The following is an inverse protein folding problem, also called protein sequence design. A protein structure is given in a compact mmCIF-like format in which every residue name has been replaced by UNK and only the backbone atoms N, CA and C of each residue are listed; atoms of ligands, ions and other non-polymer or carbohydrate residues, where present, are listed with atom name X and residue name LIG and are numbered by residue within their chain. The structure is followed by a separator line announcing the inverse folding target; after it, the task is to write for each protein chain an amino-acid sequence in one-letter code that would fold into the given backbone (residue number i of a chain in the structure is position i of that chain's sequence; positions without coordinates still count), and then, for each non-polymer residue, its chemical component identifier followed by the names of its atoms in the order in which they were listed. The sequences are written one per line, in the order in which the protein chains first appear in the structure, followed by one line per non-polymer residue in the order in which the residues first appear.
data_IF_277245370816
#
_entry.id   IF_277245370816
#
_cell.length_a   1.000
_cell.length_b   1.000
_cell.length_c   1.000
_cell.angle_alpha   90.00
_cell.angle_beta   90.00
_cell.angle_gamma   90.00
#
_symmetry.space_group_name_H-M   'P 1'
#
loop_
_entity.id
_entity.type
_entity.pdbx_description
1 polymer ?
#
# COMPACT_ATOMS: atom_id res chain seq x y z
N UNK A 1 -33.71 25.58 -33.68
CA UNK A 1 -32.11 25.61 -33.98
C UNK A 1 -32.01 25.31 -35.48
N UNK A 2 -31.78 26.14 -36.47
CA UNK A 2 -31.41 25.90 -37.62
C UNK A 2 -30.83 24.55 -38.24
N UNK A 3 -30.72 23.71 -39.11
CA UNK A 3 -30.28 22.51 -38.98
C UNK A 3 -28.85 22.41 -39.34
N UNK A 4 -27.74 23.52 -39.62
CA UNK A 4 -26.54 23.62 -39.56
C UNK A 4 -26.23 23.86 -37.68
N UNK A 5 -26.43 24.72 -37.05
CA UNK A 5 -26.58 24.50 -35.32
C UNK A 5 -26.67 22.90 -34.55
N UNK A 6 -27.77 22.18 -35.11
CA UNK A 6 -27.35 21.13 -34.55
C UNK A 6 -26.12 20.18 -35.24
N UNK A 7 -25.60 20.43 -36.18
CA UNK A 7 -24.59 19.66 -37.13
C UNK A 7 -23.40 20.20 -35.77
N UNK A 8 -23.31 21.04 -35.78
CA UNK A 8 -22.32 21.96 -34.75
C UNK A 8 -22.26 21.53 -33.05
N UNK A 9 -23.64 21.36 -32.43
CA UNK A 9 -23.52 20.49 -31.18
C UNK A 9 -23.01 19.18 -31.50
N UNK A 10 -23.64 18.71 -32.68
CA UNK A 10 -23.35 16.93 -32.49
C UNK A 10 -21.75 16.71 -33.03
N UNK A 11 -20.60 17.85 -34.17
CA UNK A 11 -19.57 17.95 -33.80
C UNK A 11 -19.18 18.08 -32.48
N UNK A 12 -19.37 19.10 -31.61
CA UNK A 12 -18.78 19.56 -30.37
C UNK A 12 -18.94 18.09 -29.04
N UNK A 13 -19.79 17.17 -29.35
CA UNK A 13 -20.29 16.54 -28.49
C UNK A 13 -19.12 15.02 -28.86
N UNK A 14 -19.14 15.34 -30.26
CA UNK A 14 -18.05 13.80 -30.71
C UNK A 14 -16.63 14.57 -30.29
N UNK A 15 -16.30 15.69 -30.07
CA UNK A 15 -15.06 15.75 -29.68
C UNK A 15 -14.79 15.71 -28.28
N UNK A 16 -15.84 14.97 -27.67
CA UNK A 16 -15.06 14.49 -26.05
C UNK A 16 -14.46 13.49 -25.81
N UNK A 17 -13.29 13.61 -25.44
CA UNK A 17 -12.33 12.29 -25.06
C UNK A 17 -11.68 11.60 -25.43
N UNK A 18 -10.68 12.52 -26.47
CA UNK A 18 -8.95 11.64 -26.69
C UNK A 18 -8.75 11.43 -25.47
N UNK A 19 -8.59 10.59 -24.74
CA UNK A 19 -7.84 10.49 -23.93
C UNK A 19 -6.20 10.16 -24.38
N UNK A 20 -5.88 11.26 -24.17
CA UNK A 20 -4.02 10.97 -24.80
C UNK A 20 -3.57 10.05 -23.42
N UNK A 21 -3.40 8.68 -24.10
CA UNK A 21 -2.61 7.65 -23.69
C UNK A 21 -1.48 8.20 -24.00
N UNK A 22 -0.27 7.98 -23.05
CA UNK A 22 0.78 8.26 -22.84
C UNK A 22 1.73 6.96 -23.23
N UNK A 23 1.72 7.21 -24.41
CA UNK A 23 2.40 5.48 -25.15
C UNK A 23 3.74 5.74 -24.37
N UNK A 24 4.45 4.96 -23.72
CA UNK A 24 6.06 4.85 -23.18
C UNK A 24 6.25 3.47 -24.12
N UNK A 25 7.94 4.07 -24.96
CA UNK A 25 8.14 2.79 -25.36
C UNK A 25 9.76 2.89 -24.49
N UNK A 26 10.49 0.93 -24.96
CA UNK A 26 11.49 1.09 -24.60
C UNK A 26 11.98 0.11 -25.43
N UNK A 27 13.48 -0.11 -24.82
CA UNK A 27 14.00 -1.78 -25.32
C UNK A 27 14.52 -2.22 -23.91
N UNK A 28 14.70 -3.28 -23.85
CA UNK A 28 15.39 -3.86 -22.94
C UNK A 28 16.44 -4.93 -23.36
N UNK A 29 17.49 -5.22 -22.53
CA UNK A 29 19.10 -5.66 -23.06
C UNK A 29 19.51 -6.13 -22.03
N UNK A 30 20.72 -7.05 -22.37
CA UNK A 30 21.74 -7.37 -21.44
C UNK A 30 22.50 -6.79 -21.48
N UNK A 31 23.91 -6.64 -20.33
CA UNK A 31 24.74 -6.10 -20.29
C UNK A 31 25.80 -6.17 -21.23
N UNK A 32 25.59 -6.76 -22.16
CA UNK A 32 26.65 -7.30 -23.78
C UNK A 32 25.57 -6.43 -24.63
N UNK A 33 24.35 -6.00 -24.42
CA UNK A 33 23.68 -5.21 -25.19
C UNK A 33 22.96 -5.62 -26.42
N UNK A 34 22.37 -7.50 -26.33
CA UNK A 34 22.20 -8.29 -26.33
C UNK A 34 20.02 -7.99 -25.90
N UNK A 35 19.23 -7.39 -27.18
CA UNK A 35 18.06 -7.85 -26.39
C UNK A 35 17.45 -8.56 -26.03
N UNK A 36 16.90 -8.42 -24.61
CA UNK A 36 16.05 -9.40 -24.29
C UNK A 36 14.72 -9.88 -24.30
N UNK A 37 14.50 -11.16 -25.00
CA UNK A 37 13.17 -11.37 -24.99
C UNK A 37 12.28 -12.09 -24.47
N UNK A 38 10.35 -11.82 -24.34
CA UNK A 38 10.08 -12.46 -23.17
C UNK A 38 9.96 -12.06 -21.70
N UNK A 39 10.82 -10.46 -22.12
CA UNK A 39 10.82 -9.74 -21.00
C UNK A 39 9.66 -9.27 -19.95
N UNK A 40 9.39 -9.68 -19.08
CA UNK A 40 7.96 -8.94 -18.74
C UNK A 40 8.18 -7.40 -18.10
N UNK A 41 7.54 -6.31 -18.27
CA UNK A 41 7.32 -5.06 -17.87
C UNK A 41 5.88 -4.86 -17.35
N UNK A 42 6.23 -4.42 -15.88
CA UNK A 42 4.35 -4.32 -15.17
C UNK A 42 5.09 -3.07 -14.41
N UNK A 43 3.74 -2.38 -14.09
CA UNK A 43 3.32 -1.13 -13.28
C UNK A 43 3.79 -1.64 -12.55
N UNK A 44 4.02 -1.05 -10.97
CA UNK A 44 4.24 -1.60 -9.57
C UNK A 44 2.63 -0.73 -9.05
N UNK A 45 1.67 -2.08 -8.15
CA UNK A 45 0.85 -1.55 -7.58
C UNK A 45 -0.32 -1.47 -8.26
N UNK A 46 -0.36 -2.08 -10.11
CA UNK A 46 -1.70 -1.77 -11.13
C UNK A 46 -2.01 -3.16 -11.86
N UNK A 47 -2.82 -3.00 -12.27
CA UNK A 47 -3.19 -4.12 -13.82
C UNK A 47 -2.24 -3.83 -14.63
N UNK A 48 -1.39 -2.87 -14.92
CA UNK A 48 -0.71 -2.72 -16.35
C UNK A 48 0.52 -3.41 -16.79
N UNK A 49 0.46 -4.35 -17.64
CA UNK A 49 1.82 -4.65 -18.05
C UNK A 49 1.66 -4.97 -19.57
N UNK A 50 3.27 -5.26 -20.06
CA UNK A 50 3.47 -5.73 -21.55
C UNK A 50 4.82 -6.35 -21.33
N UNK A 51 5.19 -6.99 -22.18
CA UNK A 51 6.07 -8.02 -22.57
C UNK A 51 7.16 -7.63 -23.77
N UNK A 52 8.61 -7.84 -23.69
CA UNK A 52 9.35 -7.61 -24.93
C UNK A 52 8.98 -8.61 -25.65
N UNK A 53 9.25 -7.78 -27.44
CA UNK A 53 9.39 -8.23 -28.84
C UNK A 53 10.57 -8.78 -28.95
N UNK A 54 10.96 -9.45 -30.12
CA UNK A 54 11.99 -10.56 -30.71
C UNK A 54 13.34 -9.32 -30.67
N UNK A 55 12.80 -8.10 -30.29
CA UNK A 55 14.30 -6.93 -30.42
C UNK A 55 14.43 -6.44 -29.12
N UNK A 56 13.57 -7.13 -28.32
CA UNK A 56 13.86 -6.98 -26.72
C UNK A 56 12.90 -4.94 -26.67
N UNK A 57 11.90 -5.66 -27.48
CA UNK A 57 11.44 -3.24 -27.35
C UNK A 57 9.61 -4.01 -27.01
N UNK A 58 9.60 -2.55 -25.69
CA UNK A 58 8.56 -2.56 -25.54
C UNK A 58 7.37 -1.77 -25.61
N UNK A 59 6.38 -1.54 -25.67
CA UNK A 59 5.37 -0.72 -25.45
C UNK A 59 4.19 -0.70 -24.12
N UNK A 60 3.91 0.27 -23.59
CA UNK A 60 2.90 0.30 -22.55
C UNK A 60 2.12 1.68 -22.10
N UNK A 61 1.06 1.72 -22.07
CA UNK A 61 0.23 2.68 -22.43
C UNK A 61 0.17 2.75 -20.63
N UNK A 62 0.33 4.33 -20.24
CA UNK A 62 0.63 5.01 -18.76
C UNK A 62 -0.32 6.03 -18.59
N UNK A 63 -1.48 6.58 -17.63
CA UNK A 63 -1.60 7.21 -17.61
C UNK A 63 -1.10 8.48 -17.55
N UNK A 64 -1.81 9.60 -17.22
CA UNK A 64 -0.59 11.01 -16.53
C UNK A 64 -0.26 10.26 -14.87
N UNK A 65 0.83 10.48 -14.72
CA UNK A 65 1.88 10.49 -13.41
C UNK A 65 3.01 9.70 -13.41
N UNK A 66 3.41 9.43 -12.48
CA UNK A 66 5.04 8.49 -12.31
C UNK A 66 4.45 7.14 -11.94
N UNK A 67 5.37 6.68 -12.65
CA UNK A 67 5.05 4.97 -12.31
C UNK A 67 6.70 4.62 -12.14
N UNK A 68 6.67 3.65 -11.10
CA UNK A 68 8.25 2.31 -11.05
C UNK A 68 7.61 1.30 -12.07
N UNK A 69 8.22 1.24 -12.87
CA UNK A 69 8.21 0.18 -14.08
C UNK A 69 8.94 -1.27 -13.70
N UNK A 70 8.40 -2.66 -13.18
CA UNK A 70 8.99 -3.48 -12.74
C UNK A 70 9.33 -4.32 -14.06
N UNK A 71 11.07 -4.62 -14.41
CA UNK A 71 11.40 -5.23 -15.63
C UNK A 71 11.71 -6.73 -14.93
N UNK A 72 11.18 -8.03 -15.04
CA UNK A 72 11.18 -8.68 -15.04
C UNK A 72 12.21 -9.80 -16.44
N UNK A 73 13.21 -10.76 -16.49
CA UNK A 73 13.18 -11.86 -17.15
C UNK A 73 13.76 -13.17 -16.56
N UNK A 74 13.98 -14.03 -17.09
CA UNK A 74 14.64 -15.35 -16.59
C UNK A 74 16.14 -15.33 -16.33
N UNK A 75 16.41 -15.91 -15.51
CA UNK A 75 18.06 -15.86 -15.34
C UNK A 75 18.69 -14.06 -15.24
N UNK A 76 17.98 -13.07 -14.87
CA UNK A 76 17.95 -11.85 -14.53
C UNK A 76 17.62 -11.32 -13.34
N UNK A 77 18.65 -10.33 -12.61
CA UNK A 77 18.17 -9.52 -11.55
C UNK A 77 17.03 -8.67 -11.78
N UNK A 78 15.54 -8.20 -10.57
CA UNK A 78 14.81 -7.28 -11.14
C UNK A 78 15.15 -6.07 -11.24
N UNK A 79 14.80 -5.25 -11.96
CA UNK A 79 15.16 -3.99 -12.18
C UNK A 79 14.27 -2.83 -12.06
N UNK A 80 14.44 -2.35 -11.29
CA UNK A 80 12.73 -0.85 -11.10
C UNK A 80 13.40 0.51 -11.89
N UNK A 81 12.47 0.76 -13.02
CA UNK A 81 12.52 1.92 -13.46
C UNK A 81 12.03 2.79 -13.18
N UNK A 82 11.87 3.66 -12.31
CA UNK A 82 11.02 5.35 -12.03
C UNK A 82 11.00 6.10 -14.01
N UNK A 83 9.83 6.35 -14.00
CA UNK A 83 9.49 6.98 -15.00
C UNK A 83 8.23 7.90 -14.96
N UNK A 84 8.15 8.86 -15.66
CA UNK A 84 7.16 10.06 -15.76
C UNK A 84 6.89 10.58 -16.95
N UNK A 85 5.31 9.45 -17.20
CA UNK A 85 4.27 9.55 -18.50
C UNK A 85 4.26 10.58 -19.32
N UNK A 86 4.70 12.05 -18.13
CA UNK A 86 4.67 13.20 -19.68
C UNK A 86 6.34 13.43 -19.92
N UNK A 87 7.17 12.72 -19.56
CA UNK A 87 8.48 13.29 -19.60
C UNK A 87 9.43 12.25 -20.64
N UNK A 88 9.11 10.83 -20.74
CA UNK A 88 9.94 9.99 -21.10
C UNK A 88 8.96 9.45 -22.41
N UNK A 89 9.41 9.14 -23.22
CA UNK A 89 8.65 8.66 -24.57
C UNK A 89 9.25 7.38 -25.03
N UNK A 90 10.90 7.43 -24.58
CA UNK A 90 11.87 6.51 -25.18
C UNK A 90 12.81 5.88 -23.78
N UNK A 91 12.65 4.92 -23.43
CA UNK A 91 14.07 4.24 -22.28
C UNK A 91 14.66 3.12 -22.70
N UNK A 92 16.09 3.00 -22.77
CA UNK A 92 16.90 1.46 -22.85
C UNK A 92 17.07 1.49 -21.52
N UNK A 93 16.75 0.19 -21.13
CA UNK A 93 16.89 -0.59 -19.68
C UNK A 93 17.87 -1.93 -20.48
N UNK A 94 18.81 -1.73 -19.29
CA UNK A 94 19.70 -2.91 -18.97
C UNK A 94 19.31 -3.37 -17.90
N UNK A 95 19.40 -4.83 -18.15
CA UNK A 95 19.43 -6.12 -16.85
C UNK A 95 20.63 -6.49 -16.53
N UNK A 96 20.93 -6.37 -15.31
CA UNK A 96 22.80 -7.71 -15.34
C UNK A 96 21.73 -9.15 -14.78
N UNK A 97 22.96 -10.54 -15.25
CA UNK A 97 22.74 -11.50 -15.19
C UNK A 97 22.53 -11.66 -13.60
N UNK A 98 21.81 -12.46 -12.96
CA UNK A 98 21.61 -12.75 -11.46
C UNK A 98 22.61 -13.72 -11.05
N UNK A 99 23.36 -13.69 -9.86
CA UNK A 99 24.59 -13.13 -9.74
C UNK A 99 24.17 -14.30 -8.45
N UNK A 100 24.15 -16.13 -8.97
CA UNK A 100 24.35 -16.62 -8.19
C UNK A 100 25.46 -16.47 -6.86
N UNK A 101 24.81 -15.74 -5.59
CA UNK A 101 25.98 -15.32 -4.74
C UNK A 101 25.26 -16.79 -3.74
N UNK A 102 26.16 -17.90 -3.27
CA UNK A 102 26.00 -18.59 -2.18
C UNK A 102 26.20 -18.17 -1.14
N UNK A 103 25.57 -17.33 -0.28
CA UNK A 103 25.91 -16.66 1.17
C UNK A 103 25.21 -18.20 1.53
N UNK A 104 26.88 -18.63 1.98
CA UNK A 104 26.64 -19.76 3.43
C UNK A 104 26.18 -18.92 4.80
N UNK A 105 25.06 -18.58 4.86
CA UNK A 105 24.52 -18.22 5.91
C UNK A 105 24.06 -19.45 6.96
N UNK A 106 24.66 -18.93 8.33
CA UNK A 106 24.15 -20.10 9.01
C UNK A 106 22.68 -20.41 9.30
N UNK A 107 22.12 -20.85 8.40
CA UNK A 107 20.97 -20.91 8.39
C UNK A 107 20.76 -22.24 9.83
N UNK A 108 20.12 -21.60 10.65
CA UNK A 108 19.84 -22.10 11.81
C UNK A 108 18.21 -22.47 11.56
N UNK A 109 18.19 -24.09 11.54
CA UNK A 109 17.45 -24.94 10.59
C UNK A 109 16.01 -24.83 11.81
N UNK A 110 15.19 -23.89 11.31
CA UNK A 110 13.62 -23.36 11.89
C UNK A 110 12.82 -24.75 12.32
N UNK A 111 12.17 -25.34 13.14
CA UNK A 111 11.20 -26.42 12.86
C UNK A 111 10.16 -26.29 12.35
N UNK A 112 9.57 -27.52 12.35
CA UNK A 112 8.38 -27.15 11.35
C UNK A 112 7.24 -26.86 12.41
N UNK A 113 7.20 -26.62 13.26
CA UNK A 113 6.51 -26.13 14.69
C UNK A 113 6.31 -25.01 14.57
N UNK A 114 7.55 -24.14 14.49
CA UNK A 114 8.05 -22.75 14.62
C UNK A 114 7.64 -22.03 12.81
N UNK A 115 8.15 -22.57 12.23
CA UNK A 115 7.24 -22.82 10.51
C UNK A 115 6.00 -22.16 10.72
N UNK A 116 5.23 -23.03 10.97
CA UNK A 116 3.92 -22.63 11.18
C UNK A 116 3.74 -21.63 11.85
N UNK A 117 3.66 -21.43 12.99
CA UNK A 117 3.53 -20.41 14.03
C UNK A 117 3.72 -18.74 13.37
N UNK A 118 4.97 -19.12 12.54
CA UNK A 118 5.67 -17.31 12.00
C UNK A 118 4.73 -17.14 10.87
N UNK A 119 4.39 -18.25 9.86
CA UNK A 119 3.17 -18.36 8.77
C UNK A 119 2.27 -17.91 9.66
N UNK A 120 1.83 -18.16 10.72
CA UNK A 120 0.35 -17.67 10.98
C UNK A 120 0.36 -16.56 11.68
N UNK A 121 1.23 -15.65 12.22
CA UNK A 121 1.48 -14.37 12.16
C UNK A 121 1.75 -13.32 11.02
N UNK A 122 2.24 -14.14 9.96
CA UNK A 122 2.76 -13.76 8.86
C UNK A 122 1.45 -13.38 7.88
N UNK A 123 0.99 -14.33 7.70
CA UNK A 123 -0.63 -14.10 7.16
C UNK A 123 -1.31 -13.40 7.57
N UNK A 124 -1.75 -13.22 9.10
CA UNK A 124 -2.20 -12.48 9.85
C UNK A 124 -1.99 -10.51 9.58
N UNK A 125 -0.24 -10.56 9.53
CA UNK A 125 -0.08 -9.13 9.23
C UNK A 125 0.05 -8.78 7.83
N UNK A 126 0.25 -9.84 7.42
CA UNK A 126 0.46 -9.82 5.39
C UNK A 126 -1.02 -9.42 5.02
N UNK A 127 -1.53 -10.29 5.21
CA UNK A 127 -3.02 -9.95 4.25
C UNK A 127 -4.47 -9.65 5.16
N UNK A 128 -3.98 -9.88 6.54
CA UNK A 128 -4.94 -9.27 7.83
C UNK A 128 -5.75 -10.20 8.41
N UNK A 129 -6.61 -10.10 8.80
CA UNK A 129 -7.65 -11.23 9.36
C UNK A 129 -9.16 -10.54 9.27
N UNK A 130 -9.29 -10.11 8.52
CA UNK A 130 -11.15 -9.41 8.34
C UNK A 130 -11.35 -10.58 6.93
N UNK A 131 -12.86 -10.13 6.66
CA UNK A 131 -13.35 -10.94 5.81
C UNK A 131 -12.84 -11.34 3.96
N UNK A 132 -12.04 -9.98 3.81
CA UNK A 132 -11.44 -10.13 2.65
C UNK A 132 -9.70 -11.33 2.86
N UNK A 133 -9.83 -11.24 3.92
CA UNK A 133 -8.61 -12.21 4.34
C UNK A 133 -8.69 -13.29 4.10
N UNK A 134 -9.49 -13.86 5.17
CA UNK A 134 -10.13 -15.43 5.14
C UNK A 134 -10.67 -16.04 3.77
N UNK A 135 -10.32 -14.96 2.63
CA UNK A 135 -10.83 -15.47 1.19
C UNK A 135 -9.43 -15.26 0.27
N UNK A 136 -8.52 -14.95 0.65
CA UNK A 136 -7.26 -14.86 0.38
C UNK A 136 -6.71 -16.21 0.21
N UNK A 137 -5.39 -16.43 -0.23
CA UNK A 137 -4.94 -17.77 -0.21
C UNK A 137 -3.36 -17.64 -0.90
N UNK A 138 -2.43 -17.61 -0.26
CA UNK A 138 -1.22 -17.89 -0.90
C UNK A 138 -0.80 -19.32 -1.61
N UNK A 139 -0.62 -19.39 -2.72
CA UNK A 139 -0.34 -20.58 -3.21
C UNK A 139 0.85 -21.26 -3.47
N UNK A 140 1.95 -20.58 -3.42
CA UNK A 140 3.29 -20.95 -2.75
C UNK A 140 3.83 -20.85 -1.42
N UNK A 141 2.77 -20.73 -0.39
CA UNK A 141 3.37 -20.66 1.28
C UNK A 141 4.95 -21.49 1.29
N UNK A 142 5.20 -22.53 0.64
CA UNK A 142 6.36 -22.90 1.23
C UNK A 142 7.99 -22.29 0.35
N UNK A 143 7.41 -21.19 -0.82
CA UNK A 143 8.55 -20.51 -0.51
C UNK A 143 9.33 -19.33 0.51
N UNK A 144 7.72 -19.53 1.35
CA UNK A 144 8.68 -18.54 2.74
C UNK A 144 9.53 -18.77 3.68
N UNK A 145 10.63 -18.09 4.10
CA UNK A 145 11.51 -18.37 4.96
C UNK A 145 11.23 -17.27 6.00
N UNK A 146 11.51 -17.49 7.51
CA UNK A 146 11.43 -17.13 8.17
C UNK A 146 13.03 -17.08 9.04
N UNK A 147 12.65 -15.89 10.10
CA UNK A 147 14.08 -15.76 10.93
C UNK A 147 13.42 -14.88 11.99
N UNK A 148 14.22 -15.44 12.72
CA UNK A 148 13.48 -15.10 14.53
C UNK A 148 14.73 -14.30 15.03
N UNK A 149 15.27 -13.01 15.54
CA UNK A 149 16.65 -12.92 16.10
C UNK A 149 16.08 -12.54 17.80
N UNK A 150 16.19 -13.54 18.20
CA UNK A 150 15.75 -13.50 20.02
C UNK A 150 16.68 -12.09 20.47
N UNK A 151 17.75 -11.37 20.50
CA UNK A 151 18.38 -10.09 20.71
C UNK A 151 17.57 -9.06 20.23
N UNK A 152 17.09 -8.99 18.94
CA UNK A 152 16.58 -7.70 18.52
C UNK A 152 15.19 -7.73 19.21
N UNK A 153 14.64 -9.08 18.95
CA UNK A 153 13.02 -9.60 19.19
C UNK A 153 12.57 -9.30 17.48
N UNK A 154 13.15 -9.48 16.68
CA UNK A 154 12.44 -9.35 15.30
C UNK A 154 12.34 -10.46 14.60
N UNK A 155 11.01 -10.72 14.07
CA UNK A 155 10.71 -11.78 13.16
C UNK A 155 11.09 -10.81 11.59
N UNK A 156 11.70 -11.76 10.76
CA UNK A 156 11.60 -11.79 9.48
C UNK A 156 11.42 -12.35 8.25
N UNK A 157 10.59 -12.11 7.44
CA UNK A 157 10.42 -12.87 6.34
C UNK A 157 10.63 -12.64 4.67
N UNK A 158 11.37 -13.53 4.05
CA UNK A 158 11.53 -13.35 2.80
C UNK A 158 10.67 -14.63 2.12
N UNK A 159 10.59 -14.68 0.54
CA UNK A 159 10.49 -15.43 -0.33
C UNK A 159 11.01 -16.10 -1.17
N UNK A 160 11.31 -17.33 -1.78
CA UNK A 160 12.17 -17.70 -2.82
C UNK A 160 11.69 -17.00 -4.01
N UNK A 161 10.66 -17.15 -4.33
CA UNK A 161 9.71 -16.54 -5.45
C UNK A 161 8.79 -15.60 -5.05
N UNK A 162 7.95 -14.84 -6.23
CA UNK A 162 7.02 -13.99 -5.63
C UNK A 162 5.42 -14.65 -5.03
N UNK A 163 5.28 -14.16 -4.16
CA UNK A 163 3.73 -14.61 -4.06
C UNK A 163 2.76 -14.89 -4.70
N UNK A 164 2.06 -15.56 -4.90
CA UNK A 164 1.25 -15.54 -5.68
C UNK A 164 -0.23 -15.74 -4.65
N UNK A 165 -0.99 -15.29 -4.99
CA UNK A 165 -1.92 -14.66 -3.91
C UNK A 165 -2.63 -14.56 -4.80
N UNK A 166 -4.35 -15.62 -4.59
CA UNK A 166 -5.42 -15.53 -5.12
C UNK A 166 -6.48 -14.99 -4.26
N UNK A 167 -6.84 -13.59 -4.47
CA UNK A 167 -8.11 -12.72 -3.68
C UNK A 167 -9.17 -13.01 -4.25
N UNK A 168 -9.96 -14.04 -4.06
CA UNK A 168 -11.51 -13.88 -4.03
C UNK A 168 -12.65 -13.28 -3.95
N UNK A 169 -11.74 -12.09 -2.64
CA UNK A 169 -12.92 -11.43 -2.02
C UNK A 169 -13.16 -10.03 -2.94
N UNK A 170 -11.52 -9.30 -3.74
CA UNK A 170 -11.44 -8.40 -4.60
C UNK A 170 -11.59 -9.23 -5.92
N UNK A 171 -11.81 -10.55 -5.91
CA UNK A 171 -11.40 -10.89 -7.52
C UNK A 171 -10.29 -11.02 -8.43
N UNK A 172 -8.99 -11.02 -7.59
CA UNK A 172 -7.83 -10.60 -8.48
C UNK A 172 -6.43 -11.97 -7.91
N UNK A 173 -6.03 -12.07 -9.09
CA UNK A 173 -4.71 -12.56 -8.98
C UNK A 173 -3.77 -11.79 -8.09
N UNK A 174 -2.62 -11.75 -6.74
CA UNK A 174 -1.90 -10.85 -6.97
C UNK A 174 -0.24 -11.33 -7.22
N UNK A 175 0.62 -10.95 -7.91
CA UNK A 175 2.34 -11.31 -7.77
C UNK A 175 2.83 -10.59 -6.82
N UNK A 176 3.15 -10.87 -5.76
CA UNK A 176 3.92 -9.72 -4.82
C UNK A 176 5.40 -10.17 -4.46
N UNK A 177 6.24 -9.49 -5.03
CA UNK A 177 7.42 -9.99 -4.62
C UNK A 177 7.84 -9.07 -3.25
N UNK A 178 8.43 -10.11 -2.42
CA UNK A 178 8.68 -9.32 -0.79
C UNK A 178 10.47 -9.27 -0.68
N UNK A 179 9.79 -7.91 -0.78
CA UNK A 179 11.68 -6.64 -0.51
C UNK A 179 11.99 -7.43 0.81
N UNK A 180 10.89 -6.95 1.55
CA UNK A 180 11.45 -6.94 3.62
C UNK A 180 10.32 -7.06 4.06
N UNK A 181 10.09 -7.90 5.27
CA UNK A 181 9.32 -7.71 6.16
C UNK A 181 9.77 -8.16 7.11
N UNK A 182 9.31 -7.44 8.57
CA UNK A 182 9.68 -6.73 9.16
C UNK A 182 9.12 -6.50 11.01
N UNK A 183 8.77 -7.67 11.61
CA UNK A 183 7.89 -7.82 12.74
C UNK A 183 9.07 -7.01 13.84
N UNK A 184 8.78 -6.02 14.63
CA UNK A 184 9.57 -6.00 15.91
C UNK A 184 8.83 -5.79 16.71
N UNK A 185 8.94 -7.19 17.90
CA UNK A 185 8.29 -7.33 18.84
C UNK A 185 8.16 -6.05 19.92
N UNK A 186 9.49 -5.40 19.99
CA UNK A 186 10.08 -4.42 20.91
C UNK A 186 8.93 -3.18 21.15
N UNK A 187 8.50 -2.58 19.78
CA UNK A 187 7.83 -1.61 19.34
C UNK A 187 6.09 -1.99 18.64
N UNK A 188 6.00 -3.46 18.45
CA UNK A 188 5.11 -4.25 17.33
C UNK A 188 5.04 -3.10 16.54
N UNK A 189 5.65 -2.24 15.29
CA UNK A 189 5.93 -2.02 14.35
C UNK A 189 6.03 -3.29 13.40
N UNK A 190 5.25 -3.16 12.07
CA UNK A 190 5.56 -4.12 10.94
C UNK A 190 5.93 -3.08 9.66
N UNK A 191 6.51 -3.70 9.01
CA UNK A 191 7.45 -3.83 7.73
C UNK A 191 6.82 -4.16 7.03
N UNK A 192 6.45 -3.75 5.76
CA UNK A 192 6.33 -4.61 4.60
C UNK A 192 6.54 -3.52 3.28
N UNK A 193 7.32 -4.31 2.65
CA UNK A 193 8.28 -3.50 1.69
C UNK A 193 7.78 -4.89 0.48
N UNK A 194 8.05 -4.54 -1.02
CA UNK A 194 7.70 -5.46 -2.06
C UNK A 194 7.13 -4.50 -3.41
N UNK A 195 6.78 -5.48 -4.19
CA UNK A 195 5.99 -4.78 -5.32
C UNK A 195 4.93 -5.89 -5.69
N UNK A 196 3.80 -5.12 -6.26
CA UNK A 196 2.67 -6.09 -6.65
C UNK A 196 1.95 -5.68 -8.14
N UNK A 197 1.66 -6.92 -8.42
CA UNK A 197 0.96 -7.14 -10.11
C UNK A 197 -0.09 -7.90 -9.94
N UNK A 198 -1.31 -7.02 -10.60
CA UNK A 198 -2.48 -7.34 -10.45
C UNK A 198 -3.23 -8.04 -11.63
N UNK A 199 -3.94 -9.40 -12.01
CA UNK A 199 -4.59 -9.96 -12.96
C UNK A 199 -6.31 -10.20 -12.45
N UNK A 200 -6.78 -9.66 -12.97
CA UNK A 200 -8.62 -10.06 -12.90
C UNK A 200 -8.53 -11.70 -13.13
N UNK A 201 -9.38 -12.24 -12.14
CA UNK A 201 -10.17 -13.21 -11.99
C UNK A 201 -11.31 -13.45 -13.28
N UNK A 202 -11.57 -14.15 -13.77
CA UNK A 202 -12.99 -14.48 -14.57
C UNK A 202 -13.61 -15.44 -13.64
N UNK A 203 -14.99 -14.63 -13.97
CA UNK A 203 -16.40 -15.11 -13.45
C UNK A 203 -17.67 -14.61 -14.03
N UNK A 204 -18.49 -15.40 -14.11
CA UNK A 204 -20.19 -15.04 -14.28
C UNK A 204 -20.09 -13.81 -13.63
N UNK A 205 -21.66 -13.31 -14.02
CA UNK A 205 -21.30 -11.21 -13.70
C UNK A 205 -22.11 -11.74 -12.69
N UNK A 206 -22.65 -12.52 -11.68
CA UNK A 206 -23.15 -12.49 -10.59
C UNK A 206 -22.02 -11.53 -9.19
N UNK A 207 -20.98 -12.46 -9.87
CA UNK A 207 -19.79 -12.86 -8.55
C UNK A 207 -18.72 -11.75 -9.15
N UNK A 208 -18.98 -11.03 -10.70
CA UNK A 208 -17.74 -9.89 -10.96
C UNK A 208 -18.75 -8.85 -10.11
N UNK A 209 -19.84 -8.58 -10.28
CA UNK A 209 -20.62 -7.46 -9.35
C UNK A 209 -20.18 -7.57 -7.99
N UNK A 210 -20.40 -8.56 -7.80
CA UNK A 210 -19.89 -8.55 -5.82
C UNK A 210 -18.25 -8.12 -5.74
N UNK A 211 -17.57 -8.30 -6.46
CA UNK A 211 -16.18 -8.18 -6.77
C UNK A 211 -16.15 -6.44 -6.79
N UNK A 212 -16.81 -5.80 -7.71
CA UNK A 212 -16.73 -5.00 -7.85
C UNK A 212 -17.26 -3.56 -7.11
N UNK A 213 -18.57 -4.14 -6.23
CA UNK A 213 -18.97 -3.63 -4.88
C UNK A 213 -17.83 -3.50 -3.29
N UNK A 214 -17.13 -5.25 -3.59
CA UNK A 214 -16.07 -5.10 -2.53
C UNK A 214 -14.88 -4.04 -2.73
N UNK A 215 -14.97 -4.18 -4.18
CA UNK A 215 -13.39 -3.27 -4.10
C UNK A 215 -13.94 -1.35 -4.06
N UNK A 216 -14.96 -1.65 -4.60
CA UNK A 216 -15.54 0.15 -4.09
C UNK A 216 -15.45 0.14 -2.03
N UNK A 217 -15.76 -1.10 -1.85
CA UNK A 217 -15.79 -0.53 -0.01
C UNK A 217 -14.56 -1.02 0.17
N UNK A 218 -13.05 -1.58 -0.13
CA UNK A 218 -12.12 -1.09 -0.23
C UNK A 218 -11.18 -0.66 -0.59
N UNK A 219 -11.67 0.16 -1.36
CA UNK A 219 -11.18 1.75 -1.82
C UNK A 219 -11.54 2.91 -0.81
N UNK A 220 -12.76 2.58 -0.67
CA UNK A 220 -13.26 3.98 -0.03
C UNK A 220 -13.07 4.38 1.24
N UNK A 221 -12.33 5.27 2.41
CA UNK A 221 -11.61 5.31 3.71
C UNK A 221 -10.53 4.46 3.60
N UNK A 222 -9.98 4.20 2.34
CA UNK A 222 -8.28 3.52 2.16
C UNK A 222 -7.31 4.54 2.74
N UNK A 223 -6.22 4.61 2.48
CA UNK A 223 -5.06 5.24 2.41
C UNK A 223 -5.12 5.90 1.00
N UNK A 224 -5.14 5.29 -0.12
CA UNK A 224 -5.09 6.15 -1.53
C UNK A 224 -6.03 6.79 -1.52
N UNK A 225 -7.46 6.37 -0.82
CA UNK A 225 -8.88 7.06 -1.11
C UNK A 225 -8.58 8.72 -0.50
N UNK A 226 -7.82 8.79 0.66
CA UNK A 226 -7.50 10.30 1.31
C UNK A 226 -6.36 10.77 0.52
N UNK A 227 -5.26 10.21 0.22
CA UNK A 227 -4.54 10.79 -0.36
C UNK A 227 -4.90 11.14 -2.09
N UNK A 228 -5.70 10.65 -2.32
CA UNK A 228 -6.94 11.10 -3.45
C UNK A 228 -7.24 12.25 -3.34
N UNK A 229 -7.86 11.84 -1.69
CA UNK A 229 -8.83 13.23 -1.60
C UNK A 229 -8.27 14.52 -0.86
N UNK A 230 -6.65 14.74 -0.52
CA UNK A 230 -5.94 15.67 0.15
C UNK A 230 -5.37 16.16 -1.64
N UNK A 231 -5.29 15.33 -2.63
CA UNK A 231 -4.58 16.09 -4.00
C UNK A 231 -5.75 16.45 -4.10
N UNK A 232 -6.89 16.29 -4.21
CA UNK A 232 -8.07 16.98 -4.81
C UNK A 232 -8.54 17.87 -4.29
N UNK A 233 -7.86 18.23 -2.66
CA UNK A 233 -8.75 19.62 -1.70
C UNK A 233 -9.88 18.98 -1.66
N UNK A 234 -10.42 17.70 -1.61
CA UNK A 234 -11.87 17.51 -1.52
C UNK A 234 -11.90 16.67 -0.17
N UNK A 235 -11.36 16.60 0.94
CA UNK A 235 -11.41 15.82 2.24
C UNK A 235 -12.65 15.75 2.71
N UNK A 236 -13.22 17.11 2.98
CA UNK A 236 -14.39 16.99 3.74
C UNK A 236 -15.64 16.33 2.88
N UNK A 237 -16.01 16.90 1.50
CA UNK A 237 -16.82 16.45 0.80
C UNK A 237 -16.54 14.81 0.46
N UNK A 238 -15.27 14.35 0.60
CA UNK A 238 -15.04 12.84 0.78
C UNK A 238 -15.53 12.15 1.98
N UNK A 239 -15.63 13.12 3.24
CA UNK A 239 -16.21 12.15 4.55
C UNK A 239 -14.81 11.93 5.54
N UNK A 240 -14.02 13.11 5.38
CA UNK A 240 -12.89 12.93 6.63
C UNK A 240 -13.22 14.43 7.01
N UNK A 241 -12.60 13.72 8.42
CA UNK A 241 -12.39 14.57 9.42
C UNK A 241 -11.20 14.56 9.59
N UNK A 242 -10.49 15.46 10.28
CA UNK A 242 -8.58 15.43 10.84
C UNK A 242 -8.23 16.31 11.52
N UNK A 243 -8.17 15.58 12.47
CA UNK A 243 -7.47 16.01 14.15
C UNK A 243 -6.26 16.12 14.25
N UNK A 244 -5.39 16.99 14.94
CA UNK A 244 -4.25 16.97 14.73
C UNK A 244 -4.22 15.60 16.93
N UNK A 245 -3.01 14.96 16.56
CA UNK A 245 -3.03 14.31 18.06
C UNK A 245 -1.48 13.84 18.41
N UNK A 246 -1.68 14.04 19.72
CA UNK A 246 -0.41 14.34 20.45
C UNK A 246 -0.59 13.52 21.57
N UNK A 247 0.14 12.59 21.51
CA UNK A 247 0.79 11.51 22.63
C UNK A 247 2.06 12.37 24.11
N UNK A 248 1.80 12.19 25.15
CA UNK A 248 2.41 12.71 26.25
C UNK A 248 2.33 11.68 27.19
N UNK A 249 3.61 11.38 28.11
CA UNK A 249 4.22 10.33 29.33
C UNK A 249 2.79 11.02 29.65
N UNK A 250 2.07 9.89 30.69
CA UNK A 250 0.88 10.20 31.66
C UNK A 250 1.75 10.45 32.87
N UNK A 251 1.78 12.16 33.69
CA UNK A 251 2.50 12.54 34.66
C UNK A 251 1.26 11.43 35.85
N UNK A 252 0.38 10.60 35.86
CA UNK A 252 -0.04 10.12 36.97
C UNK A 252 0.95 8.67 36.97
N UNK A 253 1.27 8.10 36.07
CA UNK A 253 1.98 6.64 35.83
C UNK A 253 3.48 7.17 36.37
N UNK A 254 3.73 8.31 36.06
CA UNK A 254 5.23 8.81 36.44
C UNK A 254 5.13 8.73 38.52
N UNK A 255 4.05 9.22 38.78
CA UNK A 255 3.79 9.60 40.22
C UNK A 255 3.57 7.85 40.56
N UNK A 256 2.83 7.25 40.21
CA UNK A 256 2.33 5.79 39.95
C UNK A 256 3.77 5.05 40.69
N UNK A 257 4.91 5.50 39.44
CA UNK A 257 5.67 4.24 39.31
C UNK A 257 7.32 4.94 40.18
N UNK A 258 7.59 6.30 40.81
CA UNK A 258 8.27 6.72 41.80
C UNK A 258 7.32 6.29 43.22
N UNK A 259 5.94 6.10 43.50
CA UNK A 259 5.64 5.55 44.91
C UNK A 259 5.62 4.13 44.98
N UNK A 260 5.95 3.05 43.93
CA UNK A 260 6.61 1.57 43.80
C UNK A 260 7.80 1.27 43.81
N UNK A 261 8.38 2.49 43.37
CA UNK A 261 9.91 2.46 43.81
C UNK A 261 10.43 2.46 45.01
N UNK A 262 9.12 3.21 45.91
CA UNK A 262 9.77 3.79 47.44
C UNK A 262 8.93 2.79 48.37
N UNK A 263 8.65 1.54 47.68
CA UNK A 263 7.59 0.41 48.75
C UNK A 263 6.15 0.83 48.64
N UNK A 264 5.55 1.55 47.73
CA UNK A 264 3.76 1.66 48.13
C UNK A 264 3.61 0.40 48.00
N UNK A 265 2.11 0.37 48.14
CA UNK A 265 1.37 -0.41 48.20
C UNK A 265 0.47 -0.25 47.04
N UNK A 266 0.46 -1.14 46.02
CA UNK A 266 -0.95 -1.36 44.60
C UNK A 266 -2.80 -0.98 45.32
N UNK A 267 -2.92 0.21 45.04
CA UNK A 267 -4.42 0.49 45.18
C UNK A 267 -4.94 0.47 44.27
N UNK A 268 -5.82 -0.13 43.48
CA UNK A 268 -6.49 0.71 41.76
C UNK A 268 -5.39 -0.10 40.95
N UNK A 269 -6.20 0.83 39.73
CA UNK A 269 -5.70 0.63 38.40
C UNK A 269 -4.31 1.20 37.99
N UNK A 270 -3.22 0.48 37.28
CA UNK A 270 -2.24 1.25 36.61
C UNK A 270 -2.82 2.20 35.62
N UNK A 271 -2.32 3.46 36.11
CA UNK A 271 -2.29 4.38 34.65
C UNK A 271 -1.39 4.27 33.95
N UNK A 272 -2.11 4.28 32.42
CA UNK A 272 -1.36 4.36 31.71
C UNK A 272 -0.15 4.76 31.54
N UNK A 273 0.92 4.49 30.55
CA UNK A 273 2.64 4.91 30.55
C UNK A 273 2.54 6.36 29.90
N UNK A 274 1.03 6.41 28.54
CA UNK A 274 1.23 6.80 27.83
C UNK A 274 -0.48 7.91 27.78
N UNK A 275 -0.61 8.99 27.81
CA UNK A 275 -2.22 9.99 27.69
C UNK A 275 -2.13 10.14 26.21
N UNK A 276 -3.31 10.42 25.53
CA UNK A 276 -3.37 10.83 24.10
C UNK A 276 -4.39 11.39 23.99
N UNK A 277 -4.27 12.73 23.36
CA UNK A 277 -5.24 14.31 23.31
C UNK A 277 -5.34 14.26 21.69
N UNK A 278 -6.85 14.54 21.54
CA UNK A 278 -6.82 14.90 20.45
C UNK A 278 -7.16 16.33 20.99
N UNK A 279 -6.43 17.20 19.56
CA UNK A 279 -6.56 18.67 19.48
C UNK A 279 -7.98 19.06 18.96
N UNK A 280 -9.12 19.68 19.71
CA UNK A 280 -10.47 20.13 19.13
C UNK A 280 -10.10 21.26 17.99
N UNK A 281 -9.46 21.80 17.62
CA UNK A 281 -8.84 22.66 16.38
C UNK A 281 -9.59 21.71 14.62
N UNK A 282 -9.57 22.66 14.26
CA UNK A 282 -10.11 22.04 12.94
C UNK A 282 -8.88 22.38 11.96
N UNK A 283 -8.17 21.21 11.70
CA UNK A 283 -6.67 21.40 11.02
C UNK A 283 -7.10 22.11 9.73
N UNK A 284 -6.28 23.04 9.18
CA UNK A 284 -6.79 23.35 7.92
C UNK A 284 -6.06 22.60 6.76
N UNK A 285 -7.09 21.48 5.47
CA UNK A 285 -6.22 20.52 4.97
C UNK A 285 -5.18 21.18 4.31
N UNK A 286 -5.27 22.61 3.93
CA UNK A 286 -4.17 22.69 3.11
C UNK A 286 -3.07 23.01 4.18
N UNK A 287 -2.80 22.71 5.37
CA UNK A 287 -1.51 22.47 6.18
C UNK A 287 -1.18 21.98 6.30
N UNK A 288 -1.33 20.28 5.97
CA UNK A 288 -1.04 19.21 5.55
C UNK A 288 0.17 18.91 4.20
N UNK A 289 -0.22 20.33 3.32
CA UNK A 289 0.83 19.68 1.93
C UNK A 289 1.03 21.02 1.63
N UNK A 290 2.21 21.07 0.97
CA UNK A 290 3.08 21.93 -0.28
C UNK A 290 2.72 21.60 -1.72
N UNK A 291 2.33 23.02 -2.34
CA UNK A 291 2.57 22.41 -3.66
C UNK A 291 3.71 23.17 -4.60
N UNK A 292 4.59 22.17 -5.30
CA UNK A 292 5.97 23.11 -6.05
C UNK A 292 5.25 22.84 -7.14
N UNK A 293 5.26 23.90 -8.10
CA UNK A 293 4.87 23.80 -9.37
C UNK A 293 3.92 22.97 -9.69
N UNK A 294 3.96 21.91 -10.65
CA UNK A 294 2.95 20.60 -10.64
C UNK A 294 3.02 19.59 -9.80
N UNK A 295 3.77 19.87 -8.79
CA UNK A 295 3.72 18.66 -7.18
C UNK A 295 3.02 18.77 -6.28
N UNK A 296 2.33 17.82 -5.79
CA UNK A 296 1.73 17.73 -4.46
C UNK A 296 2.55 17.01 -3.33
N UNK A 297 3.19 17.94 -2.02
CA UNK A 297 3.45 16.61 -1.09
C UNK A 297 2.87 16.92 0.23
N UNK A 298 2.70 16.10 0.96
CA UNK A 298 2.42 15.69 2.28
C UNK A 298 3.52 16.39 3.10
N UNK A 299 3.13 17.88 3.81
CA UNK A 299 4.40 18.36 4.54
C UNK A 299 4.15 18.44 6.31
N UNK A 300 3.66 17.86 7.12
CA UNK A 300 3.89 17.59 8.63
C UNK A 300 4.51 17.55 9.06
N UNK A 301 4.41 18.09 10.53
CA UNK A 301 4.77 17.53 11.91
C UNK A 301 3.88 16.71 12.71
N UNK A 302 4.70 15.42 13.67
CA UNK A 302 3.49 14.70 14.81
C UNK A 302 2.28 14.03 13.75
N UNK A 303 1.73 13.36 14.74
CA UNK A 303 0.34 12.71 14.91
C UNK A 303 -0.85 13.48 14.01
N UNK A 304 -1.61 12.80 13.14
CA UNK A 304 -2.92 12.82 13.17
C UNK A 304 -3.70 12.12 13.27
N UNK A 305 -5.12 12.23 13.55
CA UNK A 305 -5.99 11.44 13.74
C UNK A 305 -7.33 11.54 12.36
N UNK A 306 -7.51 10.64 11.73
CA UNK A 306 -8.47 10.64 10.67
C UNK A 306 -9.57 9.87 11.08
N UNK A 307 -10.78 10.35 11.19
CA UNK A 307 -11.73 9.94 10.82
C UNK A 307 -12.55 9.78 9.76
N UNK A 308 -13.07 8.46 9.07
CA UNK A 308 -13.80 7.99 8.19
C UNK A 308 -15.23 8.08 7.92
N UNK A 309 -15.76 9.13 7.92
CA UNK A 309 -17.51 9.42 8.15
C UNK A 309 -18.44 8.64 7.50
N UNK A 310 -18.29 8.22 6.43
CA UNK A 310 -19.07 7.15 5.22
C UNK A 310 -19.22 6.21 5.59
N UNK A 311 -18.59 5.42 6.45
CA UNK A 311 -18.38 4.07 6.25
C UNK A 311 -17.98 3.87 8.02
N UNK A 312 -18.87 2.54 8.50
CA UNK A 312 -18.69 2.06 10.36
C UNK A 312 -17.09 1.24 10.20
N UNK A 313 -16.39 1.22 11.37
CA UNK A 313 -15.61 0.56 11.36
C UNK A 313 -16.25 -1.39 10.92
N UNK A 314 -15.42 -2.86 10.81
CA UNK A 314 -15.77 -3.96 10.71
C UNK A 314 -15.97 -4.18 12.41
N UNK A 315 -17.03 -4.57 12.64
CA UNK A 315 -17.18 -5.61 13.52
C UNK A 315 -15.86 -6.31 14.20
N UNK A 316 -15.16 -7.24 13.42
CA UNK A 316 -13.30 -8.12 13.82
C UNK A 316 -12.81 -6.98 14.15
N UNK A 317 -12.58 -6.02 13.46
CA UNK A 317 -11.98 -4.97 14.37
C UNK A 317 -12.04 -3.98 15.65
N UNK A 318 -13.30 -3.77 15.73
CA UNK A 318 -14.16 -2.99 16.89
C UNK A 318 -14.34 -4.45 17.85
N UNK A 319 -14.44 -5.66 18.07
CA UNK A 319 -14.30 -6.79 18.80
C UNK A 319 -13.24 -6.94 19.53
N UNK A 320 -11.28 -6.89 18.37
CA UNK A 320 -10.59 -6.72 18.95
C UNK A 320 -9.57 -5.75 19.66
N UNK A 321 -10.29 -4.89 19.08
CA UNK A 321 -10.06 -3.38 19.82
C UNK A 321 -10.67 -3.19 21.52
N UNK A 322 -11.69 -4.70 22.33
CA UNK A 322 -12.62 -4.32 22.75
C UNK A 322 -13.50 -3.38 23.11
N UNK A 323 -14.01 -2.35 21.89
CA UNK A 323 -14.37 -1.81 21.72
C UNK A 323 -16.41 -2.51 22.02
N UNK A 324 -17.65 -1.48 22.20
CA UNK A 324 -18.11 -2.07 22.84
C UNK A 324 -19.67 -1.37 22.28
N UNK A 325 -19.09 -0.61 21.12
CA UNK A 325 -20.23 -0.13 19.71
C UNK A 325 -18.98 0.26 18.59
N UNK A 326 -19.86 0.19 17.34
CA UNK A 326 -19.02 0.06 16.21
C UNK A 326 -19.26 1.46 15.98
N UNK A 327 -17.75 2.04 15.80
CA UNK A 327 -17.38 3.73 15.47
C UNK A 327 -17.26 3.48 13.97
N UNK A 328 -17.31 5.12 13.82
CA UNK A 328 -16.86 5.77 12.23
C UNK A 328 -15.14 5.07 12.30
N UNK A 329 -14.37 4.65 11.08
CA UNK A 329 -13.63 4.12 10.90
C UNK A 329 -12.30 5.08 11.64
N UNK A 330 -11.82 5.35 12.19
CA UNK A 330 -10.45 5.83 12.67
C UNK A 330 -9.17 5.27 12.05
N UNK A 331 -8.67 5.90 11.81
CA UNK A 331 -6.90 5.91 12.05
C UNK A 331 -5.85 6.54 12.74
N UNK A 332 -4.70 6.81 12.65
CA UNK A 332 -3.57 7.72 12.90
C UNK A 332 -2.73 7.99 11.84
N UNK A 333 -1.97 8.56 11.46
CA UNK A 333 -0.80 8.63 10.79
C UNK A 333 -0.32 10.06 11.04
N UNK A 334 1.48 9.94 10.33
CA UNK A 334 2.63 10.49 10.50
C UNK A 334 3.22 10.13 9.60
N UNK A 335 4.24 11.24 9.38
CA UNK A 335 5.45 10.85 8.80
C UNK A 335 6.54 10.66 9.24
N UNK A 336 7.95 9.90 8.87
CA UNK A 336 9.30 9.78 9.35
C UNK A 336 10.16 10.89 9.24
N UNK A 337 9.92 10.84 7.55
CA UNK A 337 10.51 12.41 6.95
C UNK A 337 9.41 13.05 6.92
N UNK A 338 9.41 14.37 6.97
CA UNK A 338 8.41 15.28 7.00
C UNK A 338 7.64 15.27 5.50
N UNK A 339 8.54 14.72 4.77
CA UNK A 339 7.76 15.18 2.84
C UNK A 339 7.24 14.14 2.62
N UNK A 340 6.77 13.65 2.13
CA UNK A 340 5.78 12.70 1.56
C UNK A 340 4.88 13.35 -0.20
N UNK A 341 5.40 12.84 -1.04
CA UNK A 341 5.00 13.38 -2.56
C UNK A 341 3.57 12.27 -3.12
N UNK A 342 2.75 12.98 -3.26
CA UNK A 342 1.34 12.47 -3.84
C UNK A 342 1.13 12.62 -5.43
N UNK A 343 0.92 11.84 -6.08
CA UNK A 343 0.20 11.77 -7.34
C UNK A 343 -1.46 11.59 -7.56
N UNK A 344 -1.77 12.21 -8.42
CA UNK A 344 -3.20 12.42 -9.25
C UNK A 344 -4.15 11.35 -8.69
N UNK A 345 -3.43 10.32 -8.88
CA UNK A 345 -4.54 9.15 -8.50
C UNK A 345 -4.10 8.59 -7.35
N UNK A 346 -4.02 9.44 -6.06
CA UNK A 346 -3.41 9.16 -5.09
C UNK A 346 -2.79 8.06 -4.53
N UNK A 347 -1.69 7.96 -5.43
CA UNK A 347 -0.39 7.02 -5.47
C UNK A 347 0.89 7.84 -5.02
N UNK A 348 1.28 7.52 -3.81
CA UNK A 348 2.42 7.95 -3.43
C UNK A 348 3.76 7.55 -2.91
N UNK A 349 5.10 7.81 -3.31
CA UNK A 349 6.09 7.80 -3.13
C UNK A 349 7.08 7.18 -1.51
N UNK A 350 8.37 6.63 -1.65
CA UNK A 350 8.48 6.20 -0.26
C UNK A 350 7.55 5.95 1.01
N UNK A 351 6.73 4.43 0.39
CA UNK A 351 5.61 4.25 1.47
C UNK A 351 6.20 4.10 2.63
N UNK A 352 7.52 3.42 3.02
CA UNK A 352 8.02 3.50 4.30
C UNK A 352 8.01 4.45 5.02
N UNK A 353 8.18 5.97 4.45
CA UNK A 353 7.66 7.12 4.99
C UNK A 353 6.78 7.22 5.81
N UNK A 354 5.48 6.62 5.45
CA UNK A 354 4.00 6.96 6.12
C UNK A 354 3.99 5.92 7.04
N UNK A 355 3.82 6.17 7.97
CA UNK A 355 3.33 5.76 9.42
C UNK A 355 1.85 5.90 9.47
N UNK A 356 0.94 4.26 9.53
CA UNK A 356 -0.48 4.02 10.13
C UNK A 356 -0.28 3.41 11.20
N UNK A 357 -1.60 3.65 11.75
CA UNK A 357 -2.29 3.30 12.99
C UNK A 357 -3.76 3.04 12.61
N UNK A 358 -4.34 2.30 13.81
CA UNK A 358 -5.81 2.33 13.53
C UNK A 358 -6.07 1.45 12.31
N UNK A 359 -7.37 1.82 11.90
CA UNK A 359 -8.26 1.15 10.98
C UNK A 359 -7.40 0.95 9.54
N UNK A 360 -6.90 1.51 9.48
CA UNK A 360 -5.64 1.56 8.22
C UNK A 360 -4.60 0.77 8.36
N UNK A 361 -3.91 0.84 9.29
CA UNK A 361 -3.39 -0.64 10.05
C UNK A 361 -4.03 -1.62 9.95
N UNK A 362 -4.98 -1.83 9.67
CA UNK A 362 -6.17 -3.33 10.19
C UNK A 362 -6.24 -3.93 8.85
N UNK A 363 -6.34 -2.84 7.97
CA UNK A 363 -7.26 -3.40 6.23
C UNK A 363 -5.58 -3.82 5.50
N UNK A 364 -4.95 -4.61 5.44
CA UNK A 364 -3.90 -5.18 4.69
C UNK A 364 -3.97 -5.54 2.97
N UNK A 365 -3.01 -6.31 2.60
CA UNK A 365 -2.92 -6.63 1.21
C UNK A 365 -4.23 -7.51 0.44
N UNK A 366 -4.86 -7.81 1.30
CA UNK A 366 -6.42 -8.72 1.08
C UNK A 366 -7.55 -7.47 0.11
N UNK A 367 -7.45 -5.89 0.59
CA UNK A 367 -8.33 -5.42 1.02
C UNK A 367 -7.76 -3.68 0.19
N UNK A 368 -6.28 -4.49 -0.62
CA UNK A 368 -5.54 -3.63 -1.20
C UNK A 368 -6.27 -3.66 -2.68
N UNK A 369 -6.87 -2.47 -3.48
CA UNK A 369 -7.39 -2.27 -4.90
C UNK A 369 -6.05 -2.02 -5.49
N UNK A 370 -6.06 -2.66 -6.77
CA UNK A 370 -5.08 -1.44 -7.83
C UNK A 370 -4.88 -0.45 -8.31
N UNK A 371 -3.66 0.76 -8.24
CA UNK A 371 -3.78 1.74 -8.28
C UNK A 371 -4.48 2.66 -9.58
N UNK A 372 -4.62 1.67 -10.63
CA UNK A 372 -5.13 2.22 -11.68
C UNK A 372 -6.85 2.09 -11.46
N UNK A 373 -7.32 1.49 -10.19
CA UNK A 373 -8.65 1.31 -9.83
C UNK A 373 -9.07 2.66 -9.73
N UNK A 374 -10.33 2.67 -10.31
CA UNK A 374 -11.32 3.89 -9.93
C UNK A 374 -12.95 3.12 -10.20
N UNK A 375 -13.40 4.39 -9.17
CA UNK A 375 -14.78 3.97 -8.62
C UNK A 375 -15.60 4.54 -10.15
N UNK A 376 -16.44 3.77 -10.74
CA UNK A 376 -17.46 4.24 -12.06
C UNK A 376 -18.92 4.95 -11.42
#
# INVERSE_FOLDING_TARGET
MKLKQVYTLMFIFCASILYAQNVFKGIVTDEGSKPIVHAIIYVDGSTLKTETGENGEFEINLPNGQYNLIVRADLFENFIQSVDSKQNQFIKITLESEKILLQETVVHSMSKEDWKYYLQIFLKLFLGSNEAAKKCKIENEKDLRFSYDKTTKELRASSKNPLIITNNYLGYKIEYDLVDFNLSYKSNYVLTLGTAFYTELKAGTKQTKKWQENRRKSYLGSVNHFMKAIYDNRLQEEGYDVKRLIRKENPAYLKFKEEMLLGGRIEGKVPPKIITYLVNEKVPYDSLKITEGKHQYLHFKGLYSVEYTKEKEDMDYAKQNGQHYISNQLSIFALKDDLLKIEENGTYYHPANLVVEGYWSWEKIANMVPMDYKIE
#
